data_IF_053713824946
#
_entry.id   IF_053713824946
#
_cell.length_a   1.000
_cell.length_b   1.000
_cell.length_c   1.000
_cell.angle_alpha   90.00
_cell.angle_beta   90.00
_cell.angle_gamma   90.00
#
_symmetry.space_group_name_H-M   'P 1'
#
loop_
_entity.id
_entity.type
_entity.pdbx_description
1 polymer ?
#
# COMPACT_ATOMS: atom_id res chain seq x y z
N UNK A 1 -31.61 32.35 -21.99
CA UNK A 1 -30.18 32.46 -21.14
C UNK A 1 -30.35 32.16 -19.81
N UNK A 2 -31.12 31.90 -19.41
CA UNK A 2 -31.17 31.43 -17.17
C UNK A 2 -31.62 30.33 -17.57
N UNK A 3 -32.26 29.97 -18.18
CA UNK A 3 -32.86 28.42 -18.39
C UNK A 3 -32.08 27.35 -18.52
N UNK A 4 -31.08 27.58 -20.00
CA UNK A 4 -30.05 26.64 -20.45
C UNK A 4 -29.15 26.76 -19.72
N UNK A 5 -28.81 27.46 -18.36
CA UNK A 5 -27.66 27.78 -17.49
C UNK A 5 -27.63 26.87 -16.58
N UNK A 6 -29.20 26.49 -15.95
CA UNK A 6 -29.24 25.76 -14.73
C UNK A 6 -29.47 24.13 -15.10
N UNK A 7 -29.50 23.47 -16.11
CA UNK A 7 -28.78 22.02 -15.95
C UNK A 7 -27.28 22.10 -16.26
N UNK A 8 -26.90 23.30 -17.11
CA UNK A 8 -25.21 23.11 -17.14
C UNK A 8 -24.60 23.30 -15.93
N UNK A 9 -24.97 23.75 -14.67
CA UNK A 9 -24.55 24.13 -13.85
C UNK A 9 -24.77 22.92 -12.59
N UNK A 10 -25.44 21.90 -12.89
CA UNK A 10 -25.81 20.62 -11.98
C UNK A 10 -24.37 20.04 -12.66
N UNK A 11 -24.48 19.78 -14.30
CA UNK A 11 -23.70 18.82 -14.64
C UNK A 11 -21.90 18.90 -14.71
N UNK A 12 -21.57 20.96 -14.09
CA UNK A 12 -20.45 21.32 -13.93
C UNK A 12 -19.61 20.76 -12.15
N UNK A 13 -21.03 20.44 -11.50
CA UNK A 13 -19.79 20.04 -10.68
C UNK A 13 -18.88 18.51 -10.82
N UNK A 14 -19.32 17.99 -11.93
CA UNK A 14 -18.49 16.65 -11.89
C UNK A 14 -17.13 16.93 -11.89
N UNK A 15 -16.69 18.19 -12.44
CA UNK A 15 -15.22 18.81 -12.57
C UNK A 15 -14.47 18.79 -11.44
N UNK A 16 -15.07 19.31 -10.41
CA UNK A 16 -14.58 19.58 -8.98
C UNK A 16 -14.28 17.96 -8.21
N UNK A 17 -15.39 17.25 -8.59
CA UNK A 17 -15.06 15.72 -8.15
C UNK A 17 -14.31 14.95 -8.71
N UNK A 18 -13.70 15.36 -10.14
CA UNK A 18 -12.82 14.88 -11.18
C UNK A 18 -11.24 15.19 -10.26
N UNK A 19 -11.35 16.85 -10.18
CA UNK A 19 -10.15 16.99 -9.60
C UNK A 19 -9.77 16.65 -8.21
N UNK A 20 -10.80 16.48 -7.60
CA UNK A 20 -10.36 15.98 -6.15
C UNK A 20 -10.13 14.33 -6.03
N UNK A 21 -10.30 13.60 -7.08
CA UNK A 21 -10.08 12.09 -7.18
C UNK A 21 -8.69 12.37 -7.72
N UNK A 22 -8.12 13.35 -8.92
CA UNK A 22 -6.68 13.41 -8.71
C UNK A 22 -5.51 13.81 -8.18
N UNK A 23 -6.10 14.63 -7.24
CA UNK A 23 -5.17 14.99 -6.33
C UNK A 23 -4.16 13.78 -5.55
N UNK A 24 -4.69 13.37 -4.92
CA UNK A 24 -3.95 11.93 -4.34
C UNK A 24 -3.09 11.05 -5.39
N UNK A 25 -3.08 10.93 -6.84
CA UNK A 25 -2.75 10.59 -7.35
C UNK A 25 -1.57 11.26 -8.26
N UNK A 26 -1.77 11.66 -8.46
CA UNK A 26 -0.90 13.21 -9.29
C UNK A 26 0.25 12.48 -9.52
N UNK A 27 1.39 12.28 -8.89
CA UNK A 27 2.71 11.02 -8.66
C UNK A 27 2.51 10.34 -10.08
N UNK A 28 1.47 9.55 -10.27
CA UNK A 28 1.06 8.44 -11.01
C UNK A 28 -0.02 8.62 -12.30
N UNK A 29 0.59 9.66 -12.89
CA UNK A 29 -0.33 10.11 -13.67
C UNK A 29 0.47 9.28 -15.18
N UNK A 30 0.04 9.19 -16.52
CA UNK A 30 0.54 8.74 -17.04
C UNK A 30 1.01 9.94 -18.23
N UNK A 31 0.80 11.16 -17.92
CA UNK A 31 1.06 12.09 -18.36
C UNK A 31 1.29 13.48 -17.51
N UNK A 32 1.82 14.75 -17.78
CA UNK A 32 2.13 15.63 -17.00
C UNK A 32 0.76 16.15 -16.46
N UNK A 33 0.54 16.54 -15.37
CA UNK A 33 -0.17 17.15 -14.67
C UNK A 33 -1.04 18.42 -15.34
N UNK A 34 -0.25 19.32 -16.30
CA UNK A 34 -0.20 20.53 -16.89
C UNK A 34 -0.74 19.98 -18.10
N UNK A 35 -0.45 19.23 -19.22
CA UNK A 35 -0.56 18.47 -20.38
C UNK A 35 -2.25 17.75 -20.01
N UNK A 36 -2.36 17.22 -18.92
CA UNK A 36 -3.72 16.44 -18.69
C UNK A 36 -4.73 17.66 -18.13
N UNK A 37 -4.61 18.53 -17.35
CA UNK A 37 -5.39 19.59 -17.44
C UNK A 37 -6.01 19.94 -18.71
N UNK A 38 -4.89 20.48 -19.29
CA UNK A 38 -4.91 21.42 -20.55
C UNK A 38 -5.92 20.99 -21.35
N UNK A 39 -6.41 19.27 -21.78
CA UNK A 39 -7.18 18.89 -22.75
C UNK A 39 -8.67 18.35 -22.21
N UNK A 40 -8.30 17.92 -20.62
CA UNK A 40 -9.62 17.11 -20.25
C UNK A 40 -10.45 18.54 -19.38
N UNK A 41 -10.11 19.18 -19.16
CA UNK A 41 -10.93 20.60 -18.30
C UNK A 41 -12.07 20.85 -19.56
N UNK A 42 -10.79 21.49 -20.67
CA UNK A 42 -11.70 22.24 -21.46
C UNK A 42 -12.72 20.96 -22.48
N UNK A 43 -12.70 19.66 -22.63
CA UNK A 43 -13.15 18.71 -22.73
C UNK A 43 -14.45 18.35 -22.15
N UNK A 44 -14.06 17.99 -20.52
CA UNK A 44 -15.36 17.67 -19.38
C UNK A 44 -16.20 19.43 -19.44
N UNK A 45 -15.78 20.08 -19.35
CA UNK A 45 -16.55 21.55 -19.25
C UNK A 45 -17.37 21.63 -21.04
N UNK A 46 -16.67 21.48 -22.06
CA UNK A 46 -18.07 21.23 -23.53
C UNK A 46 -18.73 20.30 -23.28
N UNK A 47 -18.60 18.36 -22.48
CA UNK A 47 -19.43 17.81 -22.56
C UNK A 47 -20.58 18.40 -21.01
N UNK A 48 -20.07 19.22 -20.35
CA UNK A 48 -21.18 19.70 -19.64
C UNK A 48 -21.97 20.69 -20.14
N UNK A 49 -21.75 21.69 -20.97
CA UNK A 49 -22.59 22.54 -21.86
C UNK A 49 -23.13 21.80 -22.80
N UNK A 50 -22.62 20.96 -23.80
CA UNK A 50 -23.14 20.13 -24.47
C UNK A 50 -24.26 19.17 -23.98
N UNK A 51 -24.35 18.47 -23.13
CA UNK A 51 -25.21 17.89 -21.97
C UNK A 51 -26.31 18.76 -21.59
N UNK A 52 -26.10 19.60 -20.95
CA UNK A 52 -26.97 20.71 -20.76
C UNK A 52 -28.03 21.10 -21.58
N UNK A 53 -27.25 21.25 -22.67
CA UNK A 53 -28.37 22.07 -23.82
C UNK A 53 -29.04 20.75 -24.07
N UNK A 54 -28.81 19.72 -24.68
CA UNK A 54 -29.52 18.42 -24.31
C UNK A 54 -30.39 18.04 -23.59
N UNK A 55 -30.48 18.29 -21.81
CA UNK A 55 -31.14 17.80 -21.22
C UNK A 55 -32.18 19.09 -21.42
N UNK A 56 -32.13 20.40 -21.80
CA UNK A 56 -32.71 21.47 -22.52
C UNK A 56 -33.44 21.14 -23.41
N UNK A 57 -33.09 20.62 -24.61
CA UNK A 57 -34.29 20.51 -25.34
C UNK A 57 -34.76 19.28 -25.74
N UNK A 58 -34.37 18.04 -24.53
CA UNK A 58 -35.48 16.97 -24.43
C UNK A 58 -35.99 17.14 -22.96
N UNK A 59 -36.66 18.24 -22.32
CA UNK A 59 -36.92 18.31 -21.38
C UNK A 59 -36.63 17.46 -20.42
N UNK A 60 -35.37 16.60 -20.71
CA UNK A 60 -35.00 15.48 -19.46
C UNK A 60 -34.64 15.95 -18.07
N UNK A 61 -34.43 14.91 -17.51
CA UNK A 61 -34.05 15.26 -16.07
C UNK A 61 -32.40 15.03 -16.16
N UNK A 62 -31.94 15.90 -15.54
CA UNK A 62 -29.92 16.05 -15.32
C UNK A 62 -29.27 14.64 -14.82
N UNK A 63 -30.36 14.25 -13.90
CA UNK A 63 -29.54 12.57 -12.87
C UNK A 63 -28.86 11.75 -14.18
N UNK A 64 -30.02 11.54 -15.35
CA UNK A 64 -29.37 10.59 -15.97
C UNK A 64 -27.56 10.88 -16.92
N UNK A 65 -28.14 12.02 -17.05
CA UNK A 65 -26.60 13.10 -17.84
C UNK A 65 -25.47 13.31 -16.83
N UNK A 66 -25.50 13.58 -15.59
CA UNK A 66 -24.98 13.41 -14.25
C UNK A 66 -24.33 11.83 -14.16
N UNK A 67 -25.41 10.92 -14.48
CA UNK A 67 -24.45 9.46 -14.20
C UNK A 67 -23.88 9.13 -15.39
N UNK A 68 -24.13 9.58 -16.52
CA UNK A 68 -23.48 9.30 -17.95
C UNK A 68 -21.85 10.18 -17.95
N UNK A 69 -22.12 11.18 -17.38
CA UNK A 69 -20.56 12.19 -17.41
C UNK A 69 -19.53 11.88 -16.29
N UNK A 70 -20.26 11.26 -14.82
CA UNK A 70 -19.58 10.60 -14.07
C UNK A 70 -19.12 9.23 -14.42
N UNK A 71 -19.64 8.80 -15.14
CA UNK A 71 -18.86 7.19 -15.55
C UNK A 71 -18.10 7.42 -16.34
N UNK A 72 -18.71 8.49 -17.29
CA UNK A 72 -17.03 8.41 -18.65
C UNK A 72 -16.14 9.59 -17.84
N UNK A 73 -16.23 10.20 -16.80
CA UNK A 73 -14.99 11.02 -15.67
C UNK A 73 -14.15 9.96 -15.26
N UNK A 74 -15.16 8.94 -14.72
CA UNK A 74 -14.57 7.97 -14.13
C UNK A 74 -13.35 6.75 -14.68
N UNK A 75 -13.80 6.51 -16.38
CA UNK A 75 -13.08 5.70 -17.60
C UNK A 75 -12.34 6.49 -17.59
N UNK A 76 -11.86 8.03 -17.76
CA UNK A 76 -11.06 8.69 -18.18
C UNK A 76 -9.78 8.69 -16.82
N UNK A 77 -10.28 8.81 -15.64
CA UNK A 77 -9.57 8.37 -14.70
C UNK A 77 -9.13 7.55 -14.18
N UNK A 78 -9.13 6.17 -14.86
CA UNK A 78 -8.82 4.98 -14.27
C UNK A 78 -7.89 5.31 -15.55
N UNK A 79 -8.62 5.49 -17.23
CA UNK A 79 -7.08 5.37 -18.21
C UNK A 79 -6.31 6.46 -18.21
N UNK A 80 -5.86 7.26 -17.22
CA UNK A 80 -4.77 8.56 -17.12
C UNK A 80 -4.30 7.88 -15.80
N UNK A 81 -4.08 7.30 -15.31
CA UNK A 81 -3.48 6.59 -14.15
C UNK A 81 -2.52 5.31 -14.23
N UNK A 82 -1.71 5.26 -13.50
CA UNK A 82 -0.48 4.01 -13.70
C UNK A 82 -1.13 3.17 -12.68
N UNK A 83 -2.30 3.34 -11.44
CA UNK A 83 -2.29 2.62 -9.98
C UNK A 83 -3.33 1.43 -10.74
N UNK A 84 -3.60 0.43 -9.79
CA UNK A 84 -4.25 -0.38 -9.74
C UNK A 84 -5.56 -0.21 -9.89
N UNK A 85 -6.59 -0.72 -10.61
CA UNK A 85 -8.10 -0.77 -10.55
C UNK A 85 -8.40 -0.18 -9.67
N UNK A 86 -8.20 -1.15 -8.40
CA UNK A 86 -8.97 -1.53 -6.85
C UNK A 86 -9.08 -0.15 -6.43
N UNK A 87 -7.08 0.27 -6.44
CA UNK A 87 -7.20 1.59 -5.78
C UNK A 87 -7.73 3.10 -6.48
N UNK A 88 -7.76 3.16 -7.58
CA UNK A 88 -8.28 3.98 -8.38
C UNK A 88 -10.10 3.80 -8.66
N UNK A 89 -10.51 2.85 -8.31
CA UNK A 89 -11.91 2.27 -8.32
C UNK A 89 -12.24 3.29 -6.90
N UNK A 90 -11.70 2.60 -5.50
CA UNK A 90 -12.26 2.87 -4.30
C UNK A 90 -12.00 4.58 -4.57
N UNK A 91 -10.96 4.79 -5.16
CA UNK A 91 -10.84 6.55 -4.60
C UNK A 91 -11.96 7.18 -5.32
N UNK A 92 -12.34 7.03 -6.94
CA UNK A 92 -13.36 7.58 -7.69
C UNK A 92 -14.74 7.28 -6.75
N UNK A 93 -15.04 6.29 -6.20
CA UNK A 93 -16.24 5.51 -5.80
C UNK A 93 -16.01 6.64 -4.27
N UNK A 94 -15.22 6.80 -3.45
CA UNK A 94 -15.44 7.81 -2.80
C UNK A 94 -16.04 9.11 -2.69
N UNK A 95 -15.12 9.63 -4.21
CA UNK A 95 -15.57 11.07 -4.40
C UNK A 95 -16.85 11.01 -4.99
N UNK A 96 -17.33 9.80 -5.70
CA UNK A 96 -18.34 9.99 -5.88
C UNK A 96 -19.74 9.74 -4.66
N UNK A 97 -19.44 9.15 -4.17
CA UNK A 97 -20.68 8.94 -2.54
C UNK A 97 -20.51 10.48 -2.09
N UNK A 98 -19.55 11.06 -1.45
CA UNK A 98 -19.26 12.44 -0.77
C UNK A 98 -20.26 13.53 -1.96
N UNK A 99 -20.12 13.25 -2.98
CA UNK A 99 -20.84 14.23 -3.93
C UNK A 99 -22.15 13.71 -4.63
N UNK A 100 -22.38 12.76 -4.34
CA UNK A 100 -24.00 11.80 -3.74
C UNK A 100 -24.71 12.73 -3.07
N UNK A 101 -23.75 12.48 -1.37
CA UNK A 101 -24.46 13.14 -0.79
C UNK A 101 -25.17 14.66 -0.46
N UNK A 102 -24.34 15.67 -1.13
CA UNK A 102 -23.84 17.08 -1.67
C UNK A 102 -25.07 17.37 -2.90
N UNK A 103 -25.28 16.27 -3.96
CA UNK A 103 -26.47 16.20 -4.53
C UNK A 103 -27.96 16.05 -3.58
N UNK A 104 -28.15 15.07 -2.81
CA UNK A 104 -29.13 14.59 -2.09
C UNK A 104 -29.95 16.33 -1.25
N UNK A 105 -28.41 17.07 -0.58
CA UNK A 105 -28.63 17.75 0.51
C UNK A 105 -29.08 19.22 -0.59
N UNK A 106 -28.57 19.40 -1.75
CA UNK A 106 -29.18 20.22 -2.76
C UNK A 106 -30.34 19.72 -3.44
N UNK A 107 -30.91 19.26 -3.22
CA UNK A 107 -32.25 18.46 -4.07
C UNK A 107 -33.29 19.23 -2.80
N UNK A 108 -33.29 19.17 -1.64
CA UNK A 108 -33.82 19.50 -0.31
C UNK A 108 -33.48 20.64 -0.81
N UNK A 109 -32.62 21.70 -0.62
CA UNK A 109 -32.19 23.32 -0.80
C UNK A 109 -33.12 24.05 -1.71
N UNK A 110 -32.96 22.97 -3.19
CA UNK A 110 -33.64 23.63 -4.08
C UNK A 110 -35.18 23.66 -3.92
N UNK A 111 -35.83 22.12 -3.16
CA UNK A 111 -37.39 21.98 -2.69
C UNK A 111 -37.57 23.37 -1.69
N UNK A 112 -36.51 23.74 -0.77
CA UNK A 112 -36.90 24.35 0.61
C UNK A 112 -37.41 26.03 -0.11
N UNK A 113 -36.29 26.08 -1.31
CA UNK A 113 -36.81 27.24 -2.46
C UNK A 113 -37.66 27.78 -3.19
N UNK A 114 -38.12 26.51 -3.37
CA UNK A 114 -39.38 26.59 -4.60
C UNK A 114 -40.73 26.73 -3.30
N UNK A 115 -40.73 26.08 -2.30
CA UNK A 115 -41.70 26.17 -1.28
C UNK A 115 -42.11 27.52 -0.88
N UNK A 116 -40.92 28.30 -0.59
CA UNK A 116 -40.43 29.99 -0.38
C UNK A 116 -41.18 30.92 -1.45
N UNK A 117 -40.77 30.53 -2.83
CA UNK A 117 -41.17 31.33 -3.55
C UNK A 117 -42.89 31.24 -4.25
N UNK A 118 -43.63 30.48 -3.67
CA UNK A 118 -45.21 29.87 -4.05
C UNK A 118 -45.22 30.14 -5.48
N UNK A 119 -44.43 29.70 -6.16
CA UNK A 119 -44.72 29.78 -7.34
C UNK A 119 -43.33 28.22 -7.88
N UNK A 120 -44.57 26.82 -7.64
CA UNK A 120 -44.16 25.58 -8.16
C UNK A 120 -43.89 25.36 -9.53
N UNK A 121 -43.24 26.25 -10.08
CA UNK A 121 -42.22 25.62 -11.51
C UNK A 121 -41.92 24.06 -11.72
N UNK A 122 -42.80 23.26 -12.25
CA UNK A 122 -41.94 21.69 -11.34
C UNK A 122 -41.22 21.76 -12.99
N UNK A 123 -39.71 22.30 -13.16
CA UNK A 123 -38.90 21.94 -13.31
C UNK A 123 -38.34 20.72 -13.14
N UNK A 124 -37.18 19.98 -14.22
CA UNK A 124 -36.39 18.64 -13.73
C UNK A 124 -34.99 19.34 -13.22
N UNK A 125 -35.25 20.18 -13.29
CA UNK A 125 -33.73 21.15 -12.86
C UNK A 125 -33.87 22.01 -11.76
N UNK A 126 -32.60 22.08 -10.97
CA UNK A 126 -32.82 23.05 -9.99
C UNK A 126 -32.70 24.41 -10.54
N UNK A 127 -33.28 24.93 -9.14
CA UNK A 127 -33.09 26.81 -9.29
C UNK A 127 -31.89 27.30 -9.44
N UNK A 128 -32.05 28.02 -10.29
CA UNK A 128 -30.42 29.09 -10.64
C UNK A 128 -29.63 29.24 -9.20
N UNK A 129 -30.56 29.40 -8.03
CA UNK A 129 -30.47 29.86 -6.74
C UNK A 129 -29.30 28.80 -5.99
N UNK A 130 -30.04 27.53 -6.07
CA UNK A 130 -29.83 26.30 -5.55
C UNK A 130 -28.47 25.43 -6.27
N UNK A 131 -28.50 25.79 -7.74
CA UNK A 131 -27.50 25.57 -8.58
C UNK A 131 -26.33 25.89 -8.32
N UNK A 132 -26.13 27.52 -8.07
CA UNK A 132 -24.78 27.98 -7.57
C UNK A 132 -24.16 27.61 -6.27
N UNK A 133 -25.63 27.59 -5.09
CA UNK A 133 -25.01 27.08 -4.48
C UNK A 133 -24.27 26.01 -3.96
N UNK A 134 -25.09 25.06 -4.54
CA UNK A 134 -24.51 23.26 -5.27
C UNK A 134 -23.00 23.83 -5.55
N UNK A 135 -23.08 23.91 -6.35
CA UNK A 135 -21.83 23.97 -7.22
C UNK A 135 -20.67 24.83 -6.10
N UNK A 136 -21.11 25.80 -5.39
CA UNK A 136 -19.93 26.41 -4.67
C UNK A 136 -19.69 25.90 -3.59
N UNK A 137 -20.44 25.09 -2.36
CA UNK A 137 -20.45 24.00 -1.57
C UNK A 137 -19.31 23.14 -2.27
N UNK A 138 -19.60 22.19 -3.17
CA UNK A 138 -18.49 21.20 -4.28
C UNK A 138 -17.39 21.42 -4.42
N UNK A 139 -17.40 23.14 -4.82
CA UNK A 139 -15.79 23.68 -5.03
C UNK A 139 -14.83 23.96 -3.49
N UNK A 140 -15.94 23.98 -2.28
CA UNK A 140 -15.38 24.54 -0.87
C UNK A 140 -14.77 22.74 -0.58
N UNK A 141 -16.13 22.14 -0.46
CA UNK A 141 -15.53 20.11 -0.33
C UNK A 141 -14.13 20.25 -1.06
N UNK A 142 -14.04 20.62 -2.10
CA UNK A 142 -12.72 19.82 -2.66
C UNK A 142 -11.57 20.90 -2.44
N UNK A 143 -12.28 21.88 -2.01
CA UNK A 143 -10.69 22.67 -1.50
C UNK A 143 -10.37 22.80 0.32
N UNK A 144 -11.33 22.07 1.21
CA UNK A 144 -11.23 21.73 2.16
C UNK A 144 -10.51 20.64 2.03
N UNK A 145 -10.65 19.13 1.28
CA UNK A 145 -10.50 17.71 0.86
C UNK A 145 -8.86 17.48 0.57
N UNK A 146 -8.30 19.25 -0.10
CA UNK A 146 -7.62 19.00 -1.00
C UNK A 146 -5.77 18.25 0.34
N UNK A 147 -6.01 18.90 1.24
CA UNK A 147 -4.68 18.76 2.68
C UNK A 147 -4.71 17.05 2.23
N UNK A 148 -5.88 16.32 3.14
CA UNK A 148 -6.08 15.31 3.34
C UNK A 148 -5.61 14.33 2.20
N UNK A 149 -6.32 14.66 1.06
CA UNK A 149 -5.64 14.01 -0.26
C UNK A 149 -4.83 13.71 -0.66
N UNK A 150 -4.09 14.92 -0.62
CA UNK A 150 -2.84 15.31 -1.08
C UNK A 150 -1.69 14.59 -0.10
N UNK A 151 -1.63 14.25 1.20
CA UNK A 151 -0.79 13.94 2.29
C UNK A 151 -1.35 12.33 2.89
N UNK A 152 -2.46 12.31 3.20
CA UNK A 152 -2.92 10.89 3.53
C UNK A 152 -3.66 9.81 3.01
N UNK A 153 -4.12 10.67 1.49
CA UNK A 153 -5.08 9.34 0.86
C UNK A 153 -3.48 9.27 -0.19
N UNK A 154 -2.91 9.87 -0.33
CA UNK A 154 -1.25 9.70 -1.39
C UNK A 154 -0.04 8.43 -0.58
N UNK A 155 0.08 8.83 0.76
CA UNK A 155 0.74 8.25 1.58
C UNK A 155 0.18 6.53 1.28
N UNK A 156 -1.32 6.43 1.55
CA UNK A 156 -2.06 5.05 1.55
C UNK A 156 -1.73 5.02 -0.44
N UNK A 157 -1.44 5.51 -0.84
CA UNK A 157 -1.48 4.95 -2.41
C UNK A 157 -0.52 4.45 -2.86
N UNK A 158 0.50 5.11 -2.33
CA UNK A 158 2.22 4.80 -2.34
C UNK A 158 2.67 3.94 -1.64
N UNK A 159 2.02 3.26 -0.87
CA UNK A 159 2.45 2.26 0.47
C UNK A 159 1.51 0.70 -0.43
N UNK A 160 2.22 -0.14 -0.72
CA UNK A 160 2.18 -1.92 -1.24
C UNK A 160 1.53 -2.22 -0.29
N UNK A 161 1.41 -2.40 1.20
CA UNK A 161 1.52 -3.14 2.32
C UNK A 161 -0.27 -2.87 2.57
N UNK A 162 -1.08 -2.22 1.71
CA UNK A 162 -2.49 -1.89 1.60
C UNK A 162 -3.35 -2.29 0.52
N UNK A 163 -2.79 -3.57 -0.19
CA UNK A 163 -3.23 -4.11 -1.49
C UNK A 163 -4.71 -4.81 -1.09
N UNK A 164 -4.57 -5.26 -0.17
CA UNK A 164 -5.90 -5.95 0.60
C UNK A 164 -6.84 -5.34 0.99
N UNK A 165 -6.26 -3.79 1.78
CA UNK A 165 -7.45 -3.53 2.36
C UNK A 165 -8.43 -2.63 1.01
N UNK A 166 -7.69 -2.77 -0.09
CA UNK A 166 -8.71 -1.70 -1.06
C UNK A 166 -9.78 -2.79 -1.60
N UNK A 167 -9.20 -3.93 -1.64
CA UNK A 167 -10.39 -5.14 -2.17
C UNK A 167 -11.41 -4.72 -1.06
N UNK A 168 -11.42 -4.32 -0.18
CA UNK A 168 -13.04 -4.10 0.75
C UNK A 168 -13.49 -3.06 0.48
N UNK A 169 -12.66 -2.00 0.67
CA UNK A 169 -12.89 -0.76 0.88
C UNK A 169 -14.03 -0.18 -0.34
N UNK A 170 -14.00 -0.66 -1.38
CA UNK A 170 -14.83 0.16 -2.44
C UNK A 170 -16.73 -0.41 -2.19
N UNK A 171 -16.45 -1.12 -1.25
CA UNK A 171 -18.15 -1.52 -0.62
C UNK A 171 -18.87 -0.42 -0.13
N UNK A 172 -18.32 0.11 0.63
CA UNK A 172 -18.85 1.08 1.33
C UNK A 172 -19.59 2.40 0.73
N UNK A 173 -18.67 2.83 0.19
CA UNK A 173 -18.89 4.01 -1.43
C UNK A 173 -19.65 3.67 -2.11
N UNK A 174 -20.35 2.19 -2.27
CA UNK A 174 -20.81 2.16 -3.44
C UNK A 174 -22.31 1.79 -2.54
N UNK A 175 -22.16 1.29 -1.56
CA UNK A 175 -23.55 1.39 -0.69
C UNK A 175 -24.06 2.39 -0.37
N UNK A 176 -23.47 3.44 -0.12
CA UNK A 176 -23.47 5.47 0.04
C UNK A 176 -24.19 5.42 -1.34
N UNK A 177 -23.77 5.57 -2.37
CA UNK A 177 -24.33 5.49 -3.72
C UNK A 177 -25.29 5.39 -3.93
N UNK A 178 -25.86 4.20 -3.49
CA UNK A 178 -26.93 3.59 -3.77
C UNK A 178 -27.94 3.74 -2.49
N UNK A 179 -27.96 3.96 -1.37
CA UNK A 179 -28.62 4.46 -0.68
C UNK A 179 -29.07 6.13 -0.80
N UNK A 180 -28.40 7.21 -1.85
CA UNK A 180 -28.55 8.28 -2.04
C UNK A 180 -29.41 7.91 -2.81
N UNK A 181 -29.49 6.97 -3.93
CA UNK A 181 -30.20 6.61 -5.29
C UNK A 181 -31.43 6.81 -5.00
N UNK A 182 -31.53 5.78 -4.32
CA UNK A 182 -32.93 5.03 -3.44
C UNK A 182 -33.90 6.63 -3.04
N UNK A 183 -32.92 7.30 -2.37
CA UNK A 183 -33.47 8.34 -1.94
C UNK A 183 -33.68 9.23 -2.93
N UNK A 184 -33.55 9.22 -3.25
CA UNK A 184 -34.16 9.96 -5.03
C UNK A 184 -35.73 9.92 -5.35
N UNK A 185 -36.70 10.83 -5.17
CA UNK A 185 -38.14 10.83 -5.09
C UNK A 185 -37.86 10.78 -6.74
N UNK A 186 -38.58 9.74 -6.86
CA UNK A 186 -39.39 9.57 -8.33
C UNK A 186 -40.15 10.72 -8.71
N UNK A 187 -41.04 11.28 -8.17
CA UNK A 187 -41.73 12.64 -8.21
C UNK A 187 -41.13 13.77 -7.60
N UNK A 188 -40.89 15.02 -8.11
CA UNK A 188 -40.02 15.95 -7.65
C UNK A 188 -40.75 16.71 -6.56
N UNK A 189 -42.13 16.52 -6.85
CA UNK A 189 -43.66 17.19 -6.07
C UNK A 189 -43.54 16.64 -4.34
N UNK A 190 -43.23 15.07 -4.29
CA UNK A 190 -43.47 14.79 -2.79
C UNK A 190 -42.17 15.44 -2.09
N UNK A 191 -41.21 16.05 -2.46
CA UNK A 191 -40.56 16.88 -1.69
C UNK A 191 -40.88 18.43 -0.76
N UNK A 192 -42.13 18.57 -1.43
CA UNK A 192 -42.90 19.82 -1.53
C UNK A 192 -43.92 20.02 -0.10
N UNK A 193 -44.24 18.41 0.48
CA UNK A 193 -44.66 18.11 1.50
C UNK A 193 -43.66 18.60 2.74
N UNK A 194 -44.10 19.51 3.86
CA UNK A 194 -43.27 19.74 4.88
C UNK A 194 -42.68 18.85 5.49
N UNK A 195 -43.30 18.05 5.86
CA UNK A 195 -42.83 16.97 6.90
C UNK A 195 -41.93 15.86 6.03
N UNK A 196 -41.90 15.56 4.48
CA UNK A 196 -41.42 14.78 3.59
C UNK A 196 -39.96 15.96 3.83
N UNK A 197 -39.70 17.02 3.56
CA UNK A 197 -38.63 17.82 3.08
C UNK A 197 -38.10 17.47 4.12
N UNK A 198 -38.59 17.94 5.39
CA UNK A 198 -37.63 17.43 7.08
C UNK A 198 -37.29 16.35 6.78
N UNK A 199 -37.91 15.24 7.45
CA UNK A 199 -36.97 14.16 7.10
C UNK A 199 -36.09 13.99 5.81
N UNK A 200 -36.40 14.16 4.89
CA UNK A 200 -35.30 14.29 3.82
C UNK A 200 -34.39 14.92 4.27
N UNK A 201 -33.95 16.38 4.28
CA UNK A 201 -33.21 16.82 4.91
C UNK A 201 -32.33 16.35 6.14
N UNK A 202 -32.92 15.81 6.89
CA UNK A 202 -32.35 14.98 8.56
C UNK A 202 -31.69 13.89 7.79
N UNK A 203 -32.16 12.74 7.07
CA UNK A 203 -31.88 11.90 6.46
C UNK A 203 -30.51 12.46 5.47
N UNK A 204 -30.56 13.02 4.43
CA UNK A 204 -29.59 13.15 3.68
C UNK A 204 -28.33 14.06 4.42
N UNK A 205 -28.73 14.96 5.66
CA UNK A 205 -27.47 14.92 6.75
C UNK A 205 -26.72 14.01 7.12
N UNK A 206 -27.56 13.35 7.78
CA UNK A 206 -27.13 12.14 8.46
C UNK A 206 -26.19 10.86 7.47
N UNK A 207 -26.56 11.08 6.56
CA UNK A 207 -25.49 10.45 5.27
C UNK A 207 -24.48 10.87 4.73
N UNK A 208 -24.56 12.33 5.20
CA UNK A 208 -23.33 13.43 4.40
C UNK A 208 -22.51 12.97 6.17
N UNK A 209 -22.66 13.21 6.93
CA UNK A 209 -21.94 13.19 8.32
C UNK A 209 -21.53 11.63 8.34
N UNK A 210 -22.47 10.54 8.03
CA UNK A 210 -21.75 9.27 8.00
C UNK A 210 -20.95 9.06 7.37
N UNK A 211 -20.65 9.64 6.01
CA UNK A 211 -20.19 9.32 4.80
C UNK A 211 -18.68 9.87 5.32
N UNK A 212 -18.66 11.32 6.36
CA UNK A 212 -17.38 12.03 6.37
C UNK A 212 -16.66 11.60 7.88
N UNK A 213 -17.64 10.64 8.52
CA UNK A 213 -17.01 10.13 9.45
C UNK A 213 -16.55 8.91 9.22
N UNK A 214 -16.91 8.17 8.17
CA UNK A 214 -16.84 6.80 7.32
C UNK A 214 -15.27 7.24 6.58
N UNK A 215 -14.81 8.17 5.69
CA UNK A 215 -13.67 8.58 5.41
C UNK A 215 -12.42 8.96 6.23
N UNK A 216 -12.99 9.74 7.48
CA UNK A 216 -12.08 9.79 8.62
C UNK A 216 -11.53 8.80 8.96
N UNK A 217 -12.57 7.79 9.21
CA UNK A 217 -12.22 6.30 10.33
C UNK A 217 -11.50 5.63 9.41
N UNK A 218 -11.66 5.77 8.22
CA UNK A 218 -10.81 4.37 6.99
C UNK A 218 -9.55 5.61 6.99
N UNK A 219 -8.79 6.49 6.88
CA UNK A 219 -7.95 7.64 6.99
C UNK A 219 -7.00 7.47 8.15
N UNK A 220 -7.87 7.48 9.31
CA UNK A 220 -6.82 7.07 10.80
C UNK A 220 -6.59 5.84 10.68
N UNK A 221 -7.78 4.72 10.37
CA UNK A 221 -7.41 2.84 10.81
C UNK A 221 -5.69 2.94 9.56
N UNK A 222 -5.73 3.42 8.30
CA UNK A 222 -4.89 2.90 7.24
C UNK A 222 -3.76 3.99 8.02
N UNK A 223 -3.62 5.20 8.47
CA UNK A 223 -2.17 5.21 8.95
C UNK A 223 -1.83 4.85 10.13
N UNK A 224 -2.71 4.08 10.88
CA UNK A 224 -2.38 3.36 12.16
C UNK A 224 -1.90 2.07 11.61
N UNK A 225 -2.57 1.29 10.77
CA UNK A 225 -2.03 0.01 9.79
C UNK A 225 -0.34 0.18 9.74
N UNK A 226 -0.71 1.38 9.10
CA UNK A 226 0.99 1.40 8.50
C UNK A 226 1.90 2.04 9.21
N UNK A 227 1.97 2.58 10.39
CA UNK A 227 2.43 3.18 11.50
C UNK A 227 2.69 1.34 12.31
N UNK A 228 1.67 0.96 12.71
CA UNK A 228 2.06 -0.76 13.00
C UNK A 228 2.51 -1.44 12.21
N UNK A 229 2.80 -1.33 10.96
CA UNK A 229 3.55 -2.36 10.00
C UNK A 229 5.15 -1.71 10.12
N UNK A 230 5.14 -0.73 9.61
CA UNK A 230 6.70 -0.11 9.86
C UNK A 230 7.65 -0.19 11.55
N UNK A 231 6.81 -0.37 12.13
CA UNK A 231 7.30 -0.17 13.85
C UNK A 231 7.42 -2.16 13.97
N UNK A 232 6.85 -3.30 13.36
CA UNK A 232 7.17 -4.35 13.50
C UNK A 232 8.43 -5.05 12.36
N UNK A 233 8.03 -3.90 11.35
CA UNK A 233 10.02 -4.19 10.46
C UNK A 233 10.97 -3.80 11.48
N UNK A 234 10.81 -2.52 11.87
CA UNK A 234 11.79 -2.06 12.55
C UNK A 234 12.37 -3.09 13.89
N UNK A 235 11.23 -3.38 15.16
CA UNK A 235 11.69 -4.71 15.73
C UNK A 235 12.25 -5.52 15.01
N UNK A 236 11.88 -6.11 14.26
CA UNK A 236 12.43 -6.91 13.78
C UNK A 236 13.86 -6.85 13.25
N UNK A 237 14.30 -6.58 12.85
CA UNK A 237 15.65 -5.45 12.08
C UNK A 237 16.77 -5.08 13.35
N UNK A 238 16.02 -4.62 14.81
CA UNK A 238 16.26 -4.66 15.82
C UNK A 238 16.84 -5.88 16.90
N UNK A 239 15.98 -6.99 16.55
CA UNK A 239 16.35 -7.94 16.72
C UNK A 239 17.14 -9.05 16.27
N UNK A 240 17.21 -9.32 15.19
CA UNK A 240 18.22 -9.76 14.29
C UNK A 240 19.32 -9.02 14.39
N UNK A 241 19.97 -7.84 14.56
CA UNK A 241 21.04 -7.29 14.76
C UNK A 241 21.01 -7.44 16.65
N UNK A 242 20.52 -7.92 16.83
CA UNK A 242 20.80 -8.36 18.62
C UNK A 242 21.40 -9.58 18.68
N UNK A 243 20.56 -10.01 18.20
CA UNK A 243 20.99 -12.01 17.81
C UNK A 243 22.20 -11.91 17.15
N UNK A 244 22.70 -10.78 16.14
CA UNK A 244 24.35 -10.42 15.72
C UNK A 244 25.13 -10.45 16.66
N UNK A 245 24.57 -9.71 17.14
CA UNK A 245 25.74 -9.28 18.33
C UNK A 245 26.39 -10.36 19.28
N UNK A 246 24.98 -10.92 19.70
CA UNK A 246 25.04 -12.07 20.49
C UNK A 246 26.00 -13.21 19.99
N UNK A 247 25.51 -13.57 19.02
CA UNK A 247 26.59 -14.46 18.37
C UNK A 247 28.17 -13.89 17.91
N UNK A 248 28.46 -12.44 17.53
CA UNK A 248 29.84 -11.97 17.39
C UNK A 248 30.62 -12.17 19.12
N UNK A 249 29.48 -12.11 19.82
CA UNK A 249 29.97 -12.07 21.65
C UNK A 249 30.51 -13.31 21.56
N UNK A 250 29.96 -14.27 21.32
CA UNK A 250 29.96 -16.05 21.82
C UNK A 250 31.41 -15.58 20.89
N UNK A 251 31.91 -15.75 19.50
CA UNK A 251 32.81 -16.28 18.63
C UNK A 251 33.89 -15.27 19.17
N UNK A 252 33.43 -14.02 20.00
CA UNK A 252 35.10 -13.62 20.46
C UNK A 252 35.68 -14.01 21.83
N UNK A 253 34.54 -14.73 22.32
CA UNK A 253 34.85 -15.46 23.65
C UNK A 253 35.54 -16.94 23.32
N UNK A 254 35.09 -17.55 22.51
CA UNK A 254 35.76 -18.49 21.72
C UNK A 254 37.27 -18.29 20.95
N UNK A 255 37.41 -17.59 20.20
CA UNK A 255 38.75 -16.95 20.31
C UNK A 255 39.54 -16.63 20.92
N UNK A 256 39.42 -16.24 22.11
CA UNK A 256 40.18 -15.63 23.40
C UNK A 256 40.08 -17.21 23.90
N UNK A 257 39.36 -17.66 24.12
CA UNK A 257 39.22 -19.24 24.96
C UNK A 257 40.93 -19.94 24.07
N UNK A 258 40.39 -20.16 22.52
CA UNK A 258 41.14 -20.70 22.04
C UNK A 258 42.75 -20.47 22.19
N UNK A 259 43.14 -18.92 21.88
CA UNK A 259 44.21 -17.84 22.09
C UNK A 259 44.80 -18.61 23.62
N UNK A 260 44.05 -18.34 24.55
CA UNK A 260 44.42 -18.63 25.87
C UNK A 260 45.36 -20.08 26.11
N UNK A 261 44.11 -21.40 25.49
CA UNK A 261 44.85 -22.40 25.07
C UNK A 261 46.17 -22.49 24.83
N UNK A 262 46.11 -22.45 23.41
CA UNK A 262 47.15 -21.96 22.33
C UNK A 262 48.36 -21.81 23.10
N UNK A 263 48.64 -20.31 24.00
CA UNK A 263 49.33 -19.67 25.16
C UNK A 263 49.84 -21.00 25.99
N UNK A 264 48.70 -21.66 26.41
CA UNK A 264 49.46 -22.31 27.67
C UNK A 264 50.22 -23.53 27.08
N UNK A 265 49.72 -23.84 25.80
CA UNK A 265 50.38 -25.48 25.16
C UNK A 265 52.15 -24.82 24.72
N UNK A 266 51.90 -23.74 23.86
CA UNK A 266 53.18 -23.01 23.85
C UNK A 266 54.22 -22.94 25.16
N UNK A 267 53.39 -22.75 26.09
CA UNK A 267 54.44 -22.27 27.38
C UNK A 267 55.00 -23.78 28.00
N UNK A 268 53.93 -24.91 27.87
CA UNK A 268 54.43 -26.11 28.47
C UNK A 268 55.59 -26.63 27.38
N UNK A 269 55.41 -26.87 26.06
CA UNK A 269 56.00 -27.16 25.34
C UNK A 269 57.46 -26.36 25.82
N UNK A 270 57.73 -24.70 26.14
CA UNK A 270 58.97 -24.03 26.45
C UNK A 270 59.52 -24.67 28.03
N UNK A 271 58.62 -24.79 28.38
CA UNK A 271 59.10 -25.26 29.95
C UNK A 271 59.59 -26.79 30.00
N UNK A 272 59.62 -27.34 28.98
CA UNK A 272 60.08 -28.51 28.62
C UNK A 272 61.13 -28.96 27.98
N UNK A 273 61.24 -28.15 26.83
CA UNK A 273 62.64 -27.73 26.22
C UNK A 273 63.78 -27.19 26.74
N UNK A 274 63.53 -26.12 27.96
CA UNK A 274 64.32 -25.32 28.86
C UNK A 274 65.02 -26.48 29.81
N UNK A 275 64.17 -27.53 30.31
CA UNK A 275 64.88 -28.54 30.72
C UNK A 275 65.66 -30.15 29.57
N UNK A 276 65.54 -29.50 28.72
CA UNK A 276 66.03 -29.96 27.77
C UNK A 276 65.68 -31.81 27.41
N UNK A 277 64.42 -31.92 27.89
CA UNK A 277 63.65 -33.11 27.78
C UNK A 277 62.57 -33.64 26.79
N UNK A 278 63.43 -33.81 25.42
CA UNK A 278 63.02 -34.16 24.40
C UNK A 278 62.02 -35.29 24.13
N UNK A 279 62.31 -35.79 25.35
CA UNK A 279 61.01 -37.48 25.07
C UNK A 279 60.17 -36.78 25.74
N UNK A 280 59.42 -36.38 26.41
CA UNK A 280 58.73 -35.53 27.58
C UNK A 280 57.85 -34.69 26.33
N UNK A 281 58.40 -33.70 25.53
CA UNK A 281 58.13 -32.77 24.68
C UNK A 281 57.18 -33.71 23.59
N UNK A 282 57.94 -34.82 23.26
CA UNK A 282 57.31 -36.00 21.69
C UNK A 282 56.18 -36.10 22.39
N UNK A 283 56.09 -36.84 23.86
CA UNK A 283 54.83 -37.28 24.52
C UNK A 283 53.82 -36.61 24.72
N UNK A 284 54.33 -35.28 25.13
CA UNK A 284 53.19 -34.21 24.78
C UNK A 284 52.52 -33.80 23.92
N UNK A 285 53.26 -33.46 22.74
CA UNK A 285 52.84 -32.97 20.98
C UNK A 285 52.15 -34.02 20.95
N UNK A 286 52.29 -35.53 20.83
CA UNK A 286 51.75 -36.66 20.09
C UNK A 286 50.20 -36.83 20.98
N UNK A 287 50.18 -36.30 22.53
CA UNK A 287 48.88 -36.38 23.20
C UNK A 287 48.36 -35.56 22.71
N UNK A 288 48.52 -34.17 22.34
CA UNK A 288 48.31 -32.99 22.16
C UNK A 288 47.24 -33.21 20.42
N UNK A 289 48.55 -33.69 19.88
CA UNK A 289 47.39 -33.35 17.94
C UNK A 289 46.51 -34.75 18.58
N UNK A 290 46.93 -35.93 19.33
CA UNK A 290 45.38 -36.75 19.37
C UNK A 290 44.20 -36.08 19.76
N UNK A 291 44.06 -35.29 20.16
CA UNK A 291 43.04 -34.77 20.95
C UNK A 291 42.55 -33.70 19.44
N UNK A 292 43.11 -33.51 18.70
CA UNK A 292 42.98 -32.89 17.48
C UNK A 292 42.26 -34.02 16.55
N UNK A 293 40.87 -33.77 16.27
CA UNK A 293 40.19 -34.78 15.45
C UNK A 293 40.97 -35.01 14.05
N UNK A 294 41.54 -36.24 13.74
CA UNK A 294 42.05 -36.65 12.51
C UNK A 294 41.18 -36.25 11.21
N UNK A 295 41.94 -35.03 10.45
CA UNK A 295 40.91 -34.95 9.24
C UNK A 295 41.88 -35.23 8.21
N UNK A 296 42.47 -36.57 8.19
CA UNK A 296 43.36 -37.05 7.58
C UNK A 296 42.54 -38.16 5.98
N UNK A 297 41.27 -37.95 6.46
CA UNK A 297 40.35 -38.43 5.58
C UNK A 297 40.35 -37.63 4.03
N UNK A 298 41.01 -38.59 3.06
CA UNK A 298 41.25 -37.49 1.86
C UNK A 298 39.86 -38.48 1.13
N UNK A 299 39.55 -37.22 0.49
CA UNK A 299 38.06 -37.77 -0.31
C UNK A 299 37.97 -37.23 -1.80
N UNK A 300 38.67 -36.26 -2.31
CA UNK A 300 39.15 -35.65 -3.58
C UNK A 300 40.55 -34.94 -3.39
N UNK A 301 40.87 -34.77 -4.93
CA UNK A 301 42.14 -34.15 -5.51
C UNK A 301 41.75 -32.34 -4.82
N UNK A 302 40.44 -32.31 -4.81
CA UNK A 302 40.17 -30.46 -5.01
C UNK A 302 40.33 -29.94 -3.42
N UNK A 303 41.28 -29.36 -2.58
CA UNK A 303 41.32 -28.77 -1.46
C UNK A 303 40.18 -28.09 -0.68
N UNK A 304 39.57 -27.52 -1.48
CA UNK A 304 38.30 -26.63 -0.95
C UNK A 304 37.33 -27.75 -0.52
N UNK A 305 37.33 -28.43 -1.63
CA UNK A 305 36.00 -30.24 -1.51
C UNK A 305 36.78 -30.29 0.09
N UNK A 306 37.80 -31.38 -0.21
CA UNK A 306 37.95 -31.97 0.13
C UNK A 306 38.04 -31.62 2.30
N UNK A 307 38.05 -30.32 2.13
CA UNK A 307 38.39 -29.50 3.70
C UNK A 307 37.16 -29.81 4.01
N UNK A 308 35.71 -29.30 3.17
CA UNK A 308 34.72 -29.33 3.36
C UNK A 308 34.19 -30.75 4.05
N UNK A 309 34.26 -31.75 2.83
CA UNK A 309 33.96 -33.10 3.41
C UNK A 309 34.44 -33.72 4.52
N UNK A 310 35.84 -33.54 4.74
CA UNK A 310 36.41 -34.01 6.00
C UNK A 310 35.75 -33.16 7.35
N UNK A 311 35.65 -31.93 7.45
CA UNK A 311 34.77 -31.42 8.42
C UNK A 311 33.44 -32.35 8.64
N UNK A 312 32.67 -32.06 7.82
CA UNK A 312 31.11 -32.66 7.75
C UNK A 312 31.46 -34.32 7.92
N UNK A 313 32.49 -34.75 7.91
CA UNK A 313 32.49 -36.37 8.06
C UNK A 313 32.55 -36.29 9.41
N UNK A 314 33.88 -35.19 10.04
CA UNK A 314 34.15 -35.54 11.45
C UNK A 314 32.85 -35.48 12.43
N UNK A 315 32.31 -34.43 11.87
CA UNK A 315 30.85 -34.00 12.73
C UNK A 315 29.88 -35.02 12.94
N UNK A 316 29.83 -35.45 11.69
CA UNK A 316 28.77 -36.69 11.23
C UNK A 316 28.74 -38.24 12.04
N UNK A 317 30.87 -38.48 12.32
CA UNK A 317 31.46 -39.42 12.88
C UNK A 317 31.20 -38.71 14.53
N UNK A 318 31.13 -37.75 14.94
CA UNK A 318 30.72 -37.44 16.29
C UNK A 318 29.37 -37.67 16.85
N UNK A 319 28.56 -37.41 15.91
CA UNK A 319 26.84 -37.48 16.20
C UNK A 319 26.44 -38.97 15.56
N UNK A 320 27.22 -40.09 15.70
CA UNK A 320 26.82 -41.23 15.33
C UNK A 320 26.29 -41.47 13.95
N UNK A 321 26.14 -40.53 13.29
CA UNK A 321 25.75 -40.87 11.78
C UNK A 321 26.80 -41.05 10.84
N UNK A 322 26.13 -42.42 10.31
CA UNK A 322 27.32 -43.11 8.92
C UNK A 322 27.54 -41.95 7.90
N UNK A 323 28.50 -41.91 7.37
CA UNK A 323 28.81 -40.64 6.74
C UNK A 323 29.92 -41.46 5.33
N UNK A 324 29.50 -41.25 4.40
CA UNK A 324 30.08 -41.95 3.09
C UNK A 324 29.95 -41.29 1.81
N UNK A 325 31.35 -40.60 1.28
CA UNK A 325 31.04 -39.81 0.34
C UNK A 325 32.22 -40.17 -1.27
N UNK A 326 31.89 -40.67 -2.22
CA UNK A 326 32.21 -40.38 -3.18
C UNK A 326 32.85 -39.95 -4.81
N UNK A 327 33.88 -39.13 -4.63
CA UNK A 327 33.74 -37.66 -5.31
C UNK A 327 34.90 -37.85 -6.25
N UNK A 328 34.74 -37.72 -7.76
CA UNK A 328 36.07 -37.63 -8.86
C UNK A 328 35.49 -36.35 -8.88
N UNK A 329 36.60 -35.68 -8.34
CA UNK A 329 37.07 -33.83 -9.12
C UNK A 329 38.26 -33.82 -9.34
N UNK A 330 38.59 -32.85 -10.54
CA UNK A 330 39.83 -32.88 -10.63
C UNK A 330 39.99 -31.45 -9.65
N UNK A 331 42.04 -31.59 -9.44
CA UNK A 331 41.96 -30.59 -8.86
C UNK A 331 42.11 -28.90 -8.85
N UNK A 332 41.75 -28.72 -9.93
CA UNK A 332 41.04 -27.47 -10.95
C UNK A 332 39.67 -27.29 -11.44
N UNK A 333 38.54 -26.73 -10.64
CA UNK A 333 37.62 -26.69 -11.19
C UNK A 333 37.25 -25.32 -12.32
N UNK A 334 36.91 -25.30 -13.08
CA UNK A 334 36.20 -23.84 -13.76
C UNK A 334 35.10 -22.85 -12.60
N UNK A 335 34.75 -23.48 -11.56
CA UNK A 335 34.30 -22.48 -10.43
C UNK A 335 35.54 -21.77 -9.54
N UNK A 336 34.37 -20.65 -8.98
CA UNK A 336 35.44 -20.31 -7.84
C UNK A 336 35.48 -21.56 -7.25
N UNK A 337 36.41 -21.96 -5.92
CA UNK A 337 37.07 -22.84 -5.09
C UNK A 337 35.77 -22.08 -3.45
N UNK A 338 35.60 -20.54 -3.50
CA UNK A 338 34.76 -20.53 -2.46
C UNK A 338 33.34 -20.56 -2.56
N UNK A 339 32.58 -20.55 -3.91
CA UNK A 339 31.32 -20.38 -4.33
C UNK A 339 31.00 -22.40 -3.99
N UNK A 340 32.12 -22.86 -4.47
CA UNK A 340 31.93 -24.46 -4.75
C UNK A 340 31.54 -25.17 -3.07
N UNK A 341 32.92 -24.21 -1.84
CA UNK A 341 32.95 -25.29 -0.72
C UNK A 341 31.67 -24.52 -0.22
N UNK A 342 30.99 -23.68 -0.51
CA UNK A 342 29.65 -22.57 -0.17
C UNK A 342 28.00 -23.74 -0.24
N UNK A 343 28.55 -23.97 -2.06
CA UNK A 343 26.97 -24.63 -1.90
C UNK A 343 27.48 -25.94 -1.25
N UNK A 344 28.16 -26.91 -1.37
CA UNK A 344 28.51 -28.03 -0.42
C UNK A 344 28.31 -28.01 0.95
N UNK A 345 28.34 -27.42 1.86
CA UNK A 345 28.56 -26.68 3.12
C UNK A 345 26.69 -27.05 3.79
N UNK A 346 26.30 -25.78 2.00
CA UNK A 346 24.48 -25.73 2.50
C UNK A 346 23.53 -27.05 1.91
N UNK A 347 24.50 -27.95 0.92
CA UNK A 347 23.99 -29.29 0.65
C UNK A 347 24.01 -30.59 2.17
N UNK A 348 25.28 -30.57 2.45
CA UNK A 348 25.81 -31.21 3.67
C UNK A 348 24.66 -30.90 5.02
N UNK A 349 24.36 -29.36 5.01
CA UNK A 349 24.15 -29.53 6.69
C UNK A 349 22.54 -29.14 6.82
N UNK A 350 21.89 -29.29 5.19
CA UNK A 350 20.48 -29.87 5.20
C UNK A 350 19.62 -31.10 5.23
#
# INVERSE_FOLDING_TARGET
MREVLRPILELTVVIPGLLLAYFPVKSYLKQPAGRLAAWLTPMMLGLCVAGGALCRYLHASTALATAGLTLMAMLLYIRTTQISLWKSGTIALSVCAVFACLNSLSRALNAAMLMRAQTPQVTPWFCLRAGVVYNAVCWLVTAAAYYPATHAVRTMVEDDNFAQTWYVFWILPLMFIALNLFMVPIYPTTLYTGRVLQGYIVLSVALLILMFMFNTIFLLMATSLNRNARLRQENQLLSMQQQRYENLKVAIEEVRQARHDIRHHLNQISMLAEADDMEAIKAYLAQTVSRIPDLDMHFCENRAVDSVLGYYCALAKREGIPFSAQIDLPQTLPVDEIDMGLVLSNLLEN
#
